data_IF_954626879851
#
_entry.id   IF_954626879851
#
_cell.length_a   1.000
_cell.length_b   1.000
_cell.length_c   1.000
_cell.angle_alpha   90.00
_cell.angle_beta   90.00
_cell.angle_gamma   90.00
#
_symmetry.space_group_name_H-M   'P 1'
#
loop_
_entity.id
_entity.type
_entity.pdbx_description
1 polymer ?
#
# COMPACT_ATOMS: atom_id res chain seq x y z
N UNK A 1 -41.43 -44.66 -15.19
CA UNK A 1 -41.00 -43.63 -16.18
C UNK A 1 -39.70 -43.08 -15.24
N UNK A 2 -38.56 -43.39 -15.27
CA UNK A 2 -37.55 -43.24 -16.20
C UNK A 2 -36.37 -42.58 -16.88
N UNK A 3 -35.37 -42.28 -16.44
CA UNK A 3 -34.40 -41.69 -17.50
C UNK A 3 -34.03 -40.22 -17.24
N UNK A 4 -32.88 -39.46 -16.70
CA UNK A 4 -31.67 -39.40 -17.31
C UNK A 4 -31.61 -37.99 -17.56
N UNK A 5 -30.96 -36.90 -17.45
CA UNK A 5 -29.28 -36.91 -17.37
C UNK A 5 -28.86 -35.85 -17.05
N UNK A 6 -27.93 -35.29 -15.89
CA UNK A 6 -26.33 -35.58 -15.99
C UNK A 6 -25.73 -34.63 -17.38
N UNK A 7 -24.70 -34.12 -16.49
CA UNK A 7 -23.36 -33.38 -16.75
C UNK A 7 -22.80 -32.52 -15.82
N UNK A 8 -21.56 -32.44 -14.91
CA UNK A 8 -20.65 -32.18 -15.41
C UNK A 8 -20.29 -30.88 -15.64
N UNK A 9 -19.85 -30.00 -14.29
CA UNK A 9 -19.60 -28.59 -14.36
C UNK A 9 -18.00 -29.13 -13.93
N UNK A 10 -16.79 -28.31 -15.19
CA UNK A 10 -15.81 -28.69 -15.35
C UNK A 10 -14.82 -28.37 -14.46
N UNK A 11 -13.12 -28.75 -14.13
CA UNK A 11 -12.70 -27.99 -13.42
C UNK A 11 -12.54 -26.66 -14.41
N UNK A 12 -11.55 -25.70 -13.73
CA UNK A 12 -10.78 -24.83 -14.56
C UNK A 12 -9.53 -24.47 -13.98
N UNK A 13 -8.71 -25.13 -14.54
CA UNK A 13 -7.27 -24.92 -14.56
C UNK A 13 -6.70 -23.64 -14.08
N UNK A 14 -6.12 -23.65 -12.69
CA UNK A 14 -5.22 -22.37 -12.88
C UNK A 14 -3.78 -22.36 -13.32
N UNK A 15 -4.26 -21.38 -14.43
CA UNK A 15 -2.88 -21.11 -15.43
C UNK A 15 -2.07 -19.95 -14.67
N UNK A 16 -1.21 -20.21 -13.84
CA UNK A 16 -0.03 -19.10 -13.77
C UNK A 16 0.32 -18.34 -14.85
N UNK A 17 0.51 -17.17 -14.82
CA UNK A 17 0.95 -16.07 -16.14
C UNK A 17 2.42 -15.63 -14.98
N UNK A 18 3.55 -16.66 -15.63
CA UNK A 18 4.87 -15.86 -15.54
C UNK A 18 5.09 -14.60 -16.87
N UNK A 19 5.08 -13.75 -15.95
CA UNK A 19 5.55 -12.16 -17.19
C UNK A 19 6.82 -12.59 -17.57
N UNK A 20 6.77 -13.41 -18.54
CA UNK A 20 8.32 -12.80 -19.58
C UNK A 20 8.59 -11.42 -19.46
N UNK A 21 9.97 -10.77 -19.25
CA UNK A 21 10.26 -9.75 -19.10
C UNK A 21 10.42 -9.52 -21.10
N UNK A 22 9.25 -9.40 -21.51
CA UNK A 22 10.13 -8.25 -23.24
C UNK A 22 10.83 -7.27 -23.20
N UNK A 23 12.16 -7.68 -23.12
CA UNK A 23 13.11 -5.87 -23.79
C UNK A 23 12.04 -5.50 -24.81
N UNK A 24 11.44 -4.05 -24.47
CA UNK A 24 11.09 -3.45 -25.49
C UNK A 24 12.08 -2.26 -25.12
N UNK A 25 13.19 -1.69 -26.12
CA UNK A 25 13.64 -0.84 -26.07
C UNK A 25 12.54 0.46 -27.02
N UNK A 26 12.01 0.89 -26.25
CA UNK A 26 11.26 2.37 -26.89
C UNK A 26 12.30 3.76 -26.61
N UNK A 27 12.72 4.10 -27.79
CA UNK A 27 13.55 5.11 -27.91
C UNK A 27 13.30 6.26 -26.73
N UNK A 28 14.01 7.22 -26.35
CA UNK A 28 13.53 8.79 -26.14
C UNK A 28 13.05 8.96 -27.19
N UNK A 29 12.10 9.94 -27.05
CA UNK A 29 11.75 11.35 -27.57
C UNK A 29 11.55 12.42 -26.90
N UNK A 30 12.84 12.78 -26.79
CA UNK A 30 12.59 14.62 -26.07
C UNK A 30 14.04 15.02 -26.59
N UNK A 31 14.25 15.74 -27.69
CA UNK A 31 15.34 16.31 -28.06
C UNK A 31 16.57 15.84 -28.89
N UNK A 32 16.00 15.53 -29.97
CA UNK A 32 17.08 15.74 -31.44
C UNK A 32 16.36 16.57 -32.46
N UNK A 33 16.87 17.94 -32.74
CA UNK A 33 16.14 18.78 -33.73
C UNK A 33 17.63 18.79 -34.72
N UNK A 34 17.33 18.63 -35.74
CA UNK A 34 17.83 18.44 -37.10
C UNK A 34 19.13 17.47 -37.67
N UNK A 35 18.79 16.34 -38.35
CA UNK A 35 19.57 16.41 -39.55
C UNK A 35 19.24 15.25 -40.17
N UNK A 36 18.25 15.51 -41.39
CA UNK A 36 18.06 14.40 -42.79
C UNK A 36 19.01 15.07 -43.90
N UNK A 37 19.75 14.88 -44.23
CA UNK A 37 20.33 15.04 -45.66
C UNK A 37 19.04 14.83 -46.73
N UNK A 38 19.06 15.33 -47.41
CA UNK A 38 18.05 15.02 -48.47
C UNK A 38 19.67 15.02 -49.60
N UNK A 39 19.28 14.18 -50.32
CA UNK A 39 20.36 13.80 -51.42
C UNK A 39 20.27 14.26 -53.35
N UNK A 40 19.80 15.97 -52.62
CA UNK A 40 19.61 16.80 -53.68
C UNK A 40 20.42 17.82 -53.45
N UNK A 41 21.51 18.04 -54.48
CA UNK A 41 23.21 19.16 -54.04
C UNK A 41 22.21 20.20 -54.84
N UNK A 42 21.25 20.64 -53.77
CA UNK A 42 20.93 22.17 -53.66
C UNK A 42 21.11 22.35 -52.68
N UNK A 43 22.35 24.06 -52.78
CA UNK A 43 22.38 24.65 -51.98
C UNK A 43 21.24 25.20 -50.87
N UNK A 44 20.78 24.69 -49.60
CA UNK A 44 20.29 25.99 -49.14
C UNK A 44 20.31 27.38 -49.22
N UNK A 45 20.18 28.01 -49.70
CA UNK A 45 19.13 29.75 -49.59
C UNK A 45 19.37 29.95 -47.96
N UNK A 46 20.20 30.77 -47.22
CA UNK A 46 19.98 31.33 -45.77
C UNK A 46 18.96 32.53 -46.36
N UNK A 47 17.54 31.85 -45.52
CA UNK A 47 16.34 33.11 -45.41
C UNK A 47 16.67 33.93 -44.38
N UNK A 48 16.89 34.67 -44.35
CA UNK A 48 16.99 35.75 -42.49
C UNK A 48 15.55 36.07 -42.52
N UNK A 49 14.82 35.43 -42.46
CA UNK A 49 13.05 35.54 -42.23
C UNK A 49 12.34 35.45 -41.37
N UNK A 50 12.29 34.85 -39.68
CA UNK A 50 11.70 34.35 -39.02
C UNK A 50 11.85 34.27 -37.72
N UNK A 51 11.96 35.32 -37.25
CA UNK A 51 12.08 35.53 -35.46
C UNK A 51 10.11 35.88 -35.34
N UNK A 52 10.00 34.16 -35.15
CA UNK A 52 8.84 33.80 -34.96
C UNK A 52 8.80 34.47 -33.13
N UNK A 53 7.67 35.41 -33.18
CA UNK A 53 7.16 36.14 -31.68
C UNK A 53 6.55 34.63 -31.40
N UNK A 54 6.92 34.08 -30.23
CA UNK A 54 6.30 33.15 -29.55
C UNK A 54 4.87 33.12 -29.01
N UNK A 55 4.70 32.26 -29.37
CA UNK A 55 2.71 32.14 -29.24
C UNK A 55 2.92 32.59 -27.34
N UNK A 56 1.30 33.35 -27.36
CA UNK A 56 1.22 33.43 -26.06
C UNK A 56 1.28 32.33 -25.14
N UNK A 57 0.85 30.85 -25.92
CA UNK A 57 1.34 29.37 -25.24
C UNK A 57 2.61 29.42 -25.16
N UNK A 58 3.36 29.44 -25.88
CA UNK A 58 4.57 29.62 -26.15
C UNK A 58 5.66 30.04 -24.58
N UNK A 59 5.15 31.58 -24.49
CA UNK A 59 5.42 32.91 -23.53
C UNK A 59 4.76 31.63 -21.91
N UNK A 60 3.67 30.93 -21.83
CA UNK A 60 3.43 30.63 -20.86
C UNK A 60 4.03 29.29 -20.40
N UNK A 61 4.41 28.48 -21.24
CA UNK A 61 5.14 27.51 -21.01
C UNK A 61 6.94 27.78 -20.55
N UNK A 62 7.23 29.17 -21.17
CA UNK A 62 9.03 29.42 -20.47
C UNK A 62 9.09 30.26 -18.98
N UNK A 63 7.91 30.14 -18.66
CA UNK A 63 7.87 30.10 -16.44
C UNK A 63 7.73 29.30 -15.70
N UNK A 64 7.85 27.72 -16.86
CA UNK A 64 8.38 26.76 -15.80
C UNK A 64 9.61 26.47 -14.68
N UNK A 65 9.20 26.95 -13.52
CA UNK A 65 10.59 27.00 -12.36
C UNK A 65 11.17 25.47 -11.99
N UNK A 66 12.25 25.46 -12.15
CA UNK A 66 12.61 24.51 -12.38
C UNK A 66 12.99 24.25 -11.06
N UNK A 67 12.81 22.98 -9.97
CA UNK A 67 12.81 22.38 -8.88
C UNK A 67 14.23 22.14 -8.58
N UNK A 68 14.68 22.25 -7.77
CA UNK A 68 16.25 21.43 -6.72
C UNK A 68 15.45 20.31 -7.03
N UNK A 69 16.10 18.80 -6.98
CA UNK A 69 16.29 18.09 -6.42
C UNK A 69 17.31 17.55 -5.64
N UNK A 70 16.75 17.15 -4.31
CA UNK A 70 17.48 16.92 -3.01
C UNK A 70 18.87 16.16 -3.48
N UNK A 71 19.92 16.57 -2.83
CA UNK A 71 21.35 16.12 -3.06
C UNK A 71 20.99 14.60 -3.14
N UNK A 72 20.25 13.98 -1.77
CA UNK A 72 20.34 12.43 -1.05
C UNK A 72 19.43 11.52 -2.83
N UNK A 73 18.68 12.09 -3.57
CA UNK A 73 18.18 11.74 -4.58
C UNK A 73 18.83 12.07 -6.12
N UNK A 74 20.13 12.58 -5.92
CA UNK A 74 20.41 12.83 -7.12
C UNK A 74 21.66 11.87 -7.83
N UNK A 75 21.44 11.48 -9.06
CA UNK A 75 22.70 10.49 -9.24
C UNK A 75 22.11 8.93 -9.52
N UNK A 76 20.91 9.05 -8.46
CA UNK A 76 20.13 7.66 -8.31
C UNK A 76 19.97 7.06 -9.48
N UNK A 77 19.30 5.92 -9.93
CA UNK A 77 18.47 5.43 -10.80
C UNK A 77 17.36 5.04 -10.11
N UNK A 78 16.03 6.28 -10.35
CA UNK A 78 14.54 5.93 -10.90
C UNK A 78 14.16 4.94 -11.87
N UNK A 79 13.00 4.03 -11.03
CA UNK A 79 12.29 3.09 -12.73
C UNK A 79 11.23 2.84 -11.89
N UNK A 80 10.11 2.59 -12.30
CA UNK A 80 8.75 1.85 -12.49
C UNK A 80 8.37 3.03 -11.72
N UNK A 81 7.73 2.51 -10.69
CA UNK A 81 6.72 3.72 -9.88
C UNK A 81 7.07 5.08 -9.20
N UNK A 82 8.63 5.22 -9.35
CA UNK A 82 8.84 6.55 -9.11
C UNK A 82 9.34 7.55 -10.46
N UNK A 83 9.27 6.60 -12.11
CA UNK A 83 8.80 7.17 -13.19
C UNK A 83 7.51 7.70 -13.24
N UNK A 84 6.51 7.01 -12.73
CA UNK A 84 5.60 7.96 -12.74
C UNK A 84 5.02 9.08 -11.76
N UNK A 85 5.45 8.81 -10.80
CA UNK A 85 5.26 10.11 -9.88
C UNK A 85 5.72 11.13 -9.79
N UNK A 86 7.09 10.79 -10.43
CA UNK A 86 8.09 12.28 -10.42
C UNK A 86 8.47 12.99 -12.02
N UNK A 87 7.94 11.59 -13.17
CA UNK A 87 8.10 12.27 -14.66
C UNK A 87 9.74 12.09 -14.76
N UNK A 88 10.78 11.41 -13.37
CA UNK A 88 11.88 11.36 -13.69
C UNK A 88 12.22 9.56 -14.36
N UNK A 89 12.86 9.41 -15.71
CA UNK A 89 13.67 8.28 -15.61
C UNK A 89 14.78 8.16 -15.79
N UNK A 90 15.07 7.42 -15.25
CA UNK A 90 16.49 6.67 -15.42
C UNK A 90 17.53 7.67 -14.25
N UNK A 91 19.04 7.85 -14.43
CA UNK A 91 19.24 9.24 -13.59
C UNK A 91 18.70 10.29 -13.26
N UNK A 92 18.73 10.32 -11.75
CA UNK A 92 18.12 11.62 -11.21
C UNK A 92 19.09 13.14 -11.10
N UNK A 93 18.48 13.67 -12.46
CA UNK A 93 19.48 15.19 -12.51
C UNK A 93 19.11 16.16 -11.19
N UNK A 94 20.03 17.34 -11.08
CA UNK A 94 20.15 18.17 -10.23
C UNK A 94 18.59 18.63 -9.75
N UNK A 95 17.91 18.71 -11.39
CA UNK A 95 17.00 20.06 -11.25
C UNK A 95 16.21 19.00 -12.11
N UNK A 96 14.87 19.23 -11.90
CA UNK A 96 13.60 18.57 -12.74
C UNK A 96 12.66 20.13 -13.17
N UNK A 97 12.24 19.84 -13.89
CA UNK A 97 10.70 20.16 -14.30
C UNK A 97 9.35 19.42 -13.82
N UNK A 98 9.09 19.83 -12.72
CA UNK A 98 7.72 18.77 -12.22
C UNK A 98 6.47 19.62 -12.69
N UNK A 99 5.46 18.99 -13.20
CA UNK A 99 4.37 19.22 -13.68
C UNK A 99 3.25 18.47 -13.15
N UNK A 100 3.28 18.29 -11.64
CA UNK A 100 2.08 17.53 -11.46
C UNK A 100 0.97 17.04 -11.30
N UNK A 101 0.34 18.49 -11.49
CA UNK A 101 -1.43 18.38 -12.26
C UNK A 101 -1.31 18.68 -13.49
N UNK A 102 -0.40 19.04 -14.32
CA UNK A 102 -0.90 18.75 -15.76
C UNK A 102 -0.36 17.45 -16.36
N UNK A 103 1.15 16.77 -16.16
CA UNK A 103 0.99 15.99 -16.54
C UNK A 103 1.66 14.51 -15.40
N UNK A 104 1.67 14.86 -14.63
CA UNK A 104 2.03 13.29 -13.79
C UNK A 104 0.95 12.82 -13.29
N UNK A 105 -0.35 13.88 -12.73
CA UNK A 105 -1.04 13.40 -11.90
C UNK A 105 -2.30 12.65 -13.29
N UNK A 106 -2.53 13.43 -14.51
CA UNK A 106 -3.31 13.25 -15.56
C UNK A 106 -2.87 11.15 -15.51
N UNK A 107 -1.69 11.36 -16.50
CA UNK A 107 -0.62 9.95 -16.28
C UNK A 107 -0.95 8.87 -15.59
N UNK A 108 -0.87 9.26 -13.94
CA UNK A 108 -1.68 8.07 -13.36
C UNK A 108 -3.09 7.69 -13.32
N UNK A 109 -3.93 8.57 -13.36
CA UNK A 109 -4.94 7.95 -13.97
C UNK A 109 -5.54 7.60 -14.96
N UNK A 110 -4.92 7.98 -16.20
CA UNK A 110 -4.80 7.09 -17.91
C UNK A 110 -4.60 5.64 -17.65
N UNK A 111 -3.16 5.77 -16.56
CA UNK A 111 -2.49 4.11 -16.09
C UNK A 111 -3.65 3.46 -15.32
N UNK A 112 -4.22 3.93 -14.62
CA UNK A 112 -5.50 3.15 -13.63
C UNK A 112 -6.67 2.95 -14.57
N UNK A 113 -7.36 4.15 -15.19
CA UNK A 113 -8.51 3.73 -16.07
C UNK A 113 -7.82 2.60 -17.26
N UNK A 114 -6.66 2.20 -17.68
CA UNK A 114 -5.96 1.20 -19.00
C UNK A 114 -6.17 0.17 -17.91
N UNK A 115 -5.66 -0.10 -16.58
CA UNK A 115 -5.92 -1.42 -16.04
C UNK A 115 -7.56 -1.80 -15.32
N UNK A 116 -8.16 -0.65 -14.67
CA UNK A 116 -9.47 -0.82 -14.37
C UNK A 116 -10.41 -1.04 -15.12
N UNK A 117 -10.47 -0.58 -16.35
CA UNK A 117 -11.54 0.67 -16.96
C UNK A 117 -12.27 1.71 -16.21
N UNK A 118 -12.95 2.24 -17.23
CA UNK A 118 -13.80 3.35 -17.23
C UNK A 118 -14.98 3.01 -16.38
N UNK A 119 -14.89 3.22 -15.50
CA UNK A 119 -16.77 3.16 -14.18
C UNK A 119 -16.85 4.57 -14.00
N UNK A 120 -17.96 4.59 -13.79
CA UNK A 120 -18.39 5.77 -13.22
C UNK A 120 -17.60 6.28 -11.34
N UNK A 121 -17.37 5.20 -10.97
CA UNK A 121 -16.69 5.49 -9.91
C UNK A 121 -15.34 6.44 -10.26
N UNK A 122 -14.67 5.30 -10.98
CA UNK A 122 -13.13 6.17 -11.02
C UNK A 122 -13.08 7.23 -11.91
N UNK A 123 -14.47 7.41 -13.08
CA UNK A 123 -14.51 9.17 -13.52
C UNK A 123 -14.81 9.82 -12.49
N UNK A 124 -15.83 9.76 -11.74
CA UNK A 124 -15.69 10.80 -10.61
C UNK A 124 -15.08 10.98 -10.05
N UNK A 125 -13.86 9.82 -9.20
CA UNK A 125 -13.09 9.72 -8.32
C UNK A 125 -11.70 10.60 -8.80
N UNK A 126 -12.03 10.26 -10.08
CA UNK A 126 -10.59 11.24 -10.96
C UNK A 126 -10.97 12.59 -11.17
N UNK A 127 -12.18 13.27 -11.57
CA UNK A 127 -12.93 14.52 -11.65
C UNK A 127 -12.58 15.15 -10.28
N UNK A 128 -12.97 14.38 -9.21
CA UNK A 128 -13.01 15.14 -7.81
C UNK A 128 -11.44 15.81 -7.30
N UNK A 129 -10.47 14.53 -7.77
CA UNK A 129 -9.69 14.75 -6.87
C UNK A 129 -8.16 15.41 -8.00
N UNK A 130 -8.45 14.70 -9.77
CA UNK A 130 -7.66 15.84 -10.74
C UNK A 130 -8.01 17.50 -10.75
N UNK A 131 -9.32 17.59 -10.67
CA UNK A 131 -9.49 19.06 -10.70
C UNK A 131 -9.95 19.93 -9.30
N UNK A 132 -9.60 19.04 -8.59
CA UNK A 132 -9.29 20.15 -7.38
C UNK A 132 -7.93 20.26 -6.48
N UNK A 133 -7.11 19.27 -7.20
CA UNK A 133 -5.88 19.94 -7.31
C UNK A 133 -4.41 21.18 -7.92
N UNK A 134 -4.31 21.75 -6.54
CA UNK A 134 -3.82 22.84 -7.25
C UNK A 134 -2.32 22.65 -6.95
N UNK A 135 -1.78 22.78 -7.62
CA UNK A 135 -0.15 22.59 -6.76
C UNK A 135 0.40 23.24 -5.96
N UNK A 136 0.18 24.85 -6.49
CA UNK A 136 0.48 26.40 -6.15
C UNK A 136 -0.34 26.56 -4.42
N UNK A 137 -1.50 26.00 -4.36
CA UNK A 137 -1.85 25.99 -2.84
C UNK A 137 -1.87 24.61 -2.33
N UNK A 138 -1.48 23.41 -2.68
CA UNK A 138 -1.36 22.44 -2.20
C UNK A 138 -0.40 22.58 -1.26
N UNK A 139 -0.71 22.11 0.21
CA UNK A 139 0.49 22.35 1.29
C UNK A 139 1.58 21.02 1.85
N UNK A 140 2.75 22.23 1.22
CA UNK A 140 4.16 21.43 1.56
C UNK A 140 4.67 21.58 3.04
N UNK A 141 5.16 20.24 2.98
CA UNK A 141 5.24 19.89 4.33
C UNK A 141 6.83 18.57 4.19
N UNK A 142 7.34 18.55 4.98
CA UNK A 142 8.48 17.47 5.29
C UNK A 142 7.63 15.93 5.67
N UNK A 143 8.53 14.87 4.93
CA UNK A 143 8.07 13.60 6.02
C UNK A 143 7.89 13.46 7.60
N UNK A 144 8.48 14.70 8.37
CA UNK A 144 8.25 14.50 9.77
C UNK A 144 7.27 15.06 9.81
N UNK A 145 7.03 16.06 9.28
CA UNK A 145 5.43 17.15 9.86
C UNK A 145 4.27 15.98 9.48
N UNK A 146 4.51 15.18 8.16
CA UNK A 146 3.26 14.51 7.81
C UNK A 146 3.16 13.07 8.95
N UNK A 147 4.38 12.55 9.27
CA UNK A 147 4.84 11.31 10.39
C UNK A 147 3.58 12.22 11.80
N UNK A 148 3.68 13.34 11.75
CA UNK A 148 3.49 13.97 13.30
C UNK A 148 1.86 14.16 13.06
N UNK A 149 1.22 14.53 11.94
CA UNK A 149 -0.16 14.16 11.80
C UNK A 149 -0.70 13.33 11.80
N UNK A 150 -0.19 12.41 11.51
CA UNK A 150 -0.39 11.06 11.68
C UNK A 150 -0.53 10.80 13.26
N UNK A 151 0.32 10.84 14.10
CA UNK A 151 0.38 10.71 15.26
C UNK A 151 -0.65 11.65 16.14
N UNK A 152 -0.95 12.71 15.61
CA UNK A 152 -1.73 13.47 16.13
C UNK A 152 -3.34 12.82 15.81
N UNK A 153 -3.43 12.42 14.74
CA UNK A 153 -4.74 11.80 14.13
C UNK A 153 -5.21 10.45 15.01
N UNK A 154 -4.04 9.06 15.03
CA UNK A 154 -4.16 8.21 15.94
C UNK A 154 -4.76 8.67 17.75
N UNK A 155 -4.12 9.91 18.12
CA UNK A 155 -4.08 10.14 19.42
C UNK A 155 -5.09 10.97 19.53
N UNK A 156 -5.73 11.36 18.47
CA UNK A 156 -7.00 12.10 18.62
C UNK A 156 -8.21 10.97 18.68
N UNK A 157 -7.71 9.83 17.81
CA UNK A 157 -8.95 9.01 17.56
C UNK A 157 -8.72 8.21 18.45
N UNK A 158 -7.96 7.74 18.98
CA UNK A 158 -7.42 6.44 20.15
C UNK A 158 -7.97 7.24 21.85
N UNK A 159 -8.12 8.66 21.84
CA UNK A 159 -8.65 8.88 23.04
C UNK A 159 -10.48 9.24 22.76
N UNK A 160 -10.91 8.97 21.65
CA UNK A 160 -12.45 9.79 21.55
C UNK A 160 -12.80 7.95 21.05
N UNK A 161 -12.53 7.24 20.69
CA UNK A 161 -12.94 6.02 20.36
C UNK A 161 -13.91 5.33 21.82
N UNK A 162 -15.11 4.96 21.48
CA UNK A 162 -15.78 4.30 22.36
C UNK A 162 -15.52 3.27 22.31
N UNK A 163 -14.69 2.43 23.03
CA UNK A 163 -14.37 1.07 23.44
C UNK A 163 -15.07 -0.14 23.97
N UNK A 164 -16.19 0.40 24.28
CA UNK A 164 -17.23 -0.71 24.33
C UNK A 164 -18.08 -0.94 23.66
N UNK A 165 -18.26 0.02 22.80
CA UNK A 165 -19.25 0.56 21.32
C UNK A 165 -18.48 -0.76 20.13
N UNK A 166 -17.30 -0.89 20.07
CA UNK A 166 -16.00 -1.36 19.70
C UNK A 166 -16.27 -3.00 19.73
N UNK A 167 -15.91 -3.30 21.59
CA UNK A 167 -16.02 -4.59 22.16
C UNK A 167 -17.37 -5.17 21.99
N UNK A 168 -18.33 -4.56 21.90
CA UNK A 168 -19.35 -5.01 21.70
C UNK A 168 -19.87 -5.42 19.63
N UNK A 169 -19.83 -4.67 19.15
CA UNK A 169 -19.35 -4.86 17.58
C UNK A 169 -18.43 -6.16 17.17
N UNK A 170 -17.61 -6.63 18.00
CA UNK A 170 -16.58 -7.47 17.87
C UNK A 170 -17.04 -8.92 18.18
N UNK A 171 -18.00 -8.87 18.88
CA UNK A 171 -18.06 -9.75 20.09
C UNK A 171 -16.55 -9.93 21.16
N UNK A 172 -16.04 -9.04 21.53
CA UNK A 172 -14.94 -9.33 22.17
C UNK A 172 -15.38 -9.66 23.51
N UNK A 173 -14.32 -10.74 24.09
CA UNK A 173 -13.96 -10.62 25.63
C UNK A 173 -13.35 -9.43 26.20
N UNK A 174 -12.99 -9.23 27.82
CA UNK A 174 -12.65 -8.43 28.51
C UNK A 174 -11.15 -8.77 27.78
N UNK A 175 -10.56 -9.82 27.49
CA UNK A 175 -9.23 -10.27 27.10
C UNK A 175 -9.18 -9.87 25.87
N UNK A 176 -10.01 -9.93 25.08
CA UNK A 176 -9.60 -9.87 24.15
C UNK A 176 -9.62 -8.36 23.72
N UNK A 177 -10.49 -7.70 24.62
CA UNK A 177 -10.39 -6.03 24.45
C UNK A 177 -9.23 -5.42 25.09
N UNK A 178 -8.29 -6.16 26.04
CA UNK A 178 -7.44 -5.52 27.01
C UNK A 178 -6.18 -5.42 25.76
N UNK A 179 -6.17 -7.33 24.91
CA UNK A 179 -5.13 -7.24 24.04
C UNK A 179 -5.07 -6.48 22.80
N UNK A 180 -6.40 -6.30 22.46
CA UNK A 180 -6.80 -5.68 20.98
C UNK A 180 -6.26 -3.76 21.58
N UNK A 181 -6.69 -3.54 22.45
CA UNK A 181 -5.80 -2.43 23.43
C UNK A 181 -4.04 -2.36 23.25
N UNK A 182 -3.35 -3.24 23.85
CA UNK A 182 -2.37 -3.47 24.21
C UNK A 182 -1.32 -3.64 22.59
N UNK A 183 -1.88 -4.45 21.88
CA UNK A 183 -1.36 -4.45 20.26
C UNK A 183 -2.12 -3.06 19.55
N UNK A 184 -3.23 -2.06 19.48
CA UNK A 184 -3.49 -1.06 19.14
C UNK A 184 -2.14 0.28 19.30
N UNK A 185 -1.85 -0.09 21.01
CA UNK A 185 -1.04 1.02 21.11
C UNK A 185 0.53 1.02 20.83
N UNK A 186 0.56 0.17 19.97
CA UNK A 186 2.23 0.16 18.94
C UNK A 186 1.85 0.71 17.92
N UNK A 187 0.91 1.01 16.99
CA UNK A 187 -0.01 1.99 16.37
C UNK A 187 0.52 3.46 16.35
N UNK A 188 1.66 4.13 15.84
CA UNK A 188 2.05 5.46 15.93
C UNK A 188 2.33 6.38 14.49
N UNK A 189 2.39 6.97 14.36
CA UNK A 189 2.89 7.81 13.20
C UNK A 189 4.00 7.43 12.35
N UNK A 190 4.57 6.58 13.21
CA UNK A 190 5.87 6.09 12.55
C UNK A 190 5.89 4.68 11.97
N UNK A 191 4.64 4.03 12.68
CA UNK A 191 4.08 2.73 11.94
C UNK A 191 2.92 2.82 10.97
N UNK A 192 2.42 4.73 10.87
CA UNK A 192 1.55 4.94 9.81
C UNK A 192 2.29 5.38 8.41
N UNK A 193 3.32 5.91 9.05
CA UNK A 193 4.57 6.81 7.67
C UNK A 193 4.94 5.00 7.59
N UNK A 194 5.67 4.65 8.09
CA UNK A 194 6.35 3.20 7.27
C UNK A 194 5.39 2.40 6.34
N UNK A 195 3.63 2.72 6.56
CA UNK A 195 2.83 2.30 5.69
C UNK A 195 2.58 2.81 4.86
N UNK A 196 2.42 3.74 4.94
CA UNK A 196 2.65 4.95 3.29
C UNK A 196 3.65 4.51 2.95
N UNK A 197 5.15 4.42 2.74
CA UNK A 197 5.66 4.23 2.08
C UNK A 197 5.81 2.71 1.63
N UNK A 198 5.21 1.53 2.13
CA UNK A 198 4.78 0.18 1.95
C UNK A 198 3.72 0.52 0.58
N UNK A 199 2.72 1.24 0.91
CA UNK A 199 1.87 1.42 -0.54
C UNK A 199 2.30 1.94 -1.44
N UNK A 200 3.37 3.34 -1.29
CA UNK A 200 3.74 3.95 -2.24
C UNK A 200 4.93 4.15 -2.99
N UNK A 201 5.70 3.37 -2.37
CA UNK A 201 7.14 3.45 -2.66
C UNK A 201 7.91 1.99 -3.28
N UNK A 202 8.09 1.65 -4.79
CA UNK A 202 7.98 0.23 -5.38
C UNK A 202 9.22 -0.85 -4.46
N UNK A 203 10.20 -0.35 -3.56
CA UNK A 203 11.39 -1.01 -3.25
C UNK A 203 11.09 -1.69 -1.59
N UNK A 204 12.27 -1.90 -1.46
CA UNK A 204 12.64 -1.86 0.32
C UNK A 204 14.01 -1.02 0.72
N UNK A 205 14.49 -0.31 -0.49
CA UNK A 205 15.52 0.84 -0.16
C UNK A 205 14.53 1.58 0.70
N UNK A 206 14.65 1.78 1.90
CA UNK A 206 13.63 2.54 3.34
C UNK A 206 14.48 3.70 3.30
N UNK A 207 15.48 4.11 2.68
CA UNK A 207 16.00 5.42 2.80
C UNK A 207 15.36 6.20 1.51
N UNK A 208 16.02 5.77 0.46
CA UNK A 208 15.18 6.37 -1.30
C UNK A 208 13.87 6.30 -0.98
N UNK A 209 13.52 5.26 -0.13
CA UNK A 209 11.61 5.80 -0.19
C UNK A 209 11.14 6.49 0.62
N UNK A 210 12.06 7.13 1.68
CA UNK A 210 11.75 7.99 2.57
C UNK A 210 12.23 9.51 2.04
N UNK A 211 13.38 9.88 1.24
CA UNK A 211 14.15 10.52 0.68
C UNK A 211 13.03 10.87 -0.56
N UNK A 212 12.17 9.97 -1.35
CA UNK A 212 11.12 10.11 -2.15
C UNK A 212 9.73 10.76 -1.74
N UNK A 213 9.04 10.29 -0.25
CA UNK A 213 8.22 10.84 -0.08
C UNK A 213 8.32 12.17 0.05
N UNK A 214 9.43 12.67 1.32
CA UNK A 214 9.94 13.86 1.11
C UNK A 214 9.82 14.77 0.27
N UNK A 215 10.54 14.80 -1.25
CA UNK A 215 10.74 15.37 -2.23
C UNK A 215 9.08 15.35 -2.92
N UNK A 216 8.26 14.30 -2.79
CA UNK A 216 6.69 14.61 -3.51
C UNK A 216 5.66 15.16 -2.53
N UNK A 217 5.59 15.27 -1.25
CA UNK A 217 5.35 16.20 -0.02
C UNK A 217 5.99 17.24 -0.30
N UNK A 218 7.24 18.18 -0.30
CA UNK A 218 7.82 19.43 -0.13
C UNK A 218 7.33 20.10 -1.77
N UNK A 219 7.30 19.23 -3.11
CA UNK A 219 7.29 19.71 -4.36
C UNK A 219 5.62 19.85 -4.82
N UNK A 220 4.90 18.16 -4.23
CA UNK A 220 3.76 18.31 -4.88
C UNK A 220 2.81 18.71 -3.89
N UNK A 221 3.29 18.45 -2.69
CA UNK A 221 2.31 18.86 -1.53
C UNK A 221 1.56 17.50 -0.70
N UNK A 222 0.85 17.55 0.05
CA UNK A 222 -0.31 16.48 0.61
C UNK A 222 -0.81 15.95 -0.29
N UNK A 223 -1.70 17.25 -0.90
CA UNK A 223 -2.66 17.06 -1.76
C UNK A 223 -2.62 15.99 -3.21
N UNK A 224 -1.39 16.01 -3.21
CA UNK A 224 -0.90 15.13 -4.76
C UNK A 224 -0.55 14.13 -4.09
N UNK A 225 0.10 13.43 -2.97
CA UNK A 225 -0.56 12.07 -2.56
C UNK A 225 -1.65 11.85 -2.10
N UNK A 226 -2.55 12.16 -2.00
CA UNK A 226 -3.73 11.98 -1.64
C UNK A 226 -4.37 11.90 -2.89
N UNK A 227 -3.87 12.54 -3.99
CA UNK A 227 -5.04 12.25 -5.21
C UNK A 227 -4.22 11.26 -6.21
N UNK A 228 -3.28 10.26 -6.12
CA UNK A 228 -2.03 9.26 -6.17
C UNK A 228 -3.21 8.02 -6.43
N UNK A 229 -3.71 7.24 -7.77
CA UNK A 229 -4.05 6.18 -7.56
C UNK A 229 -3.48 5.06 -7.89
N UNK A 230 -3.35 3.57 -6.82
CA UNK A 230 -2.85 2.91 -7.47
C UNK A 230 -3.09 2.14 -8.92
N UNK A 231 -2.31 2.25 -9.47
CA UNK A 231 -1.86 2.20 -10.82
C UNK A 231 -1.54 0.39 -11.34
N UNK A 232 -1.25 -0.18 -9.57
CA UNK A 232 -1.28 -1.54 -9.99
C UNK A 232 -2.02 -2.40 -9.56
N UNK A 233 -3.02 -1.81 -9.52
CA UNK A 233 -4.52 -3.04 -9.31
C UNK A 233 -5.85 -2.37 -9.97
N UNK A 234 -7.09 -3.19 -9.76
CA UNK A 234 -8.22 -3.60 -10.29
C UNK A 234 -9.22 -2.78 -9.21
N UNK A 235 -8.99 -2.01 -8.20
CA UNK A 235 -9.78 -1.48 -7.39
C UNK A 235 -10.44 0.17 -7.34
N UNK A 236 -10.77 0.46 -6.54
CA UNK A 236 -10.57 2.21 -6.36
C UNK A 236 -9.61 2.79 -5.87
N UNK A 237 -8.50 1.76 -5.27
CA UNK A 237 -7.30 2.22 -4.45
C UNK A 237 -6.67 3.70 -5.04
N UNK A 238 -6.35 4.58 -3.96
CA UNK A 238 -6.39 5.95 -3.99
C UNK A 238 -5.70 6.69 -2.49
N UNK A 239 -4.44 7.44 -2.71
CA UNK A 239 -4.03 8.01 -1.78
C UNK A 239 -3.20 7.35 -0.84
N UNK A 240 -2.61 8.36 -0.05
CA UNK A 240 -1.02 7.66 0.78
C UNK A 240 -0.89 6.63 1.43
N UNK A 241 -2.49 5.85 1.42
CA UNK A 241 -2.23 4.29 2.02
C UNK A 241 -3.09 3.48 1.21
N UNK A 242 -3.12 3.87 -0.38
CA UNK A 242 -4.18 3.62 -1.21
C UNK A 242 -5.61 2.08 -0.69
N UNK A 243 -6.28 2.73 -0.29
CA UNK A 243 -7.63 2.40 0.26
C UNK A 243 -8.20 2.32 -0.96
N UNK A 244 -8.83 1.01 -1.15
CA UNK A 244 -10.10 0.11 -1.30
C UNK A 244 -11.23 0.55 -0.44
N UNK A 245 -12.37 0.74 -1.40
CA UNK A 245 -13.29 0.40 -1.05
C UNK A 245 -13.95 -0.98 -0.21
N UNK A 246 -13.13 -1.93 -0.09
CA UNK A 246 -13.13 -2.81 1.21
C UNK A 246 -12.87 -2.26 2.69
N UNK A 247 -11.81 -1.42 2.21
CA UNK A 247 -10.79 -0.62 3.60
C UNK A 247 -12.15 0.51 4.26
N UNK A 248 -12.38 1.38 3.16
CA UNK A 248 -13.38 2.57 3.49
C UNK A 248 -14.92 2.36 2.90
N UNK A 249 -15.99 1.88 3.17
CA UNK A 249 -17.09 2.35 2.57
C UNK A 249 -18.17 1.96 3.76
N UNK A 250 -19.27 2.83 3.33
CA UNK A 250 -20.74 3.19 4.48
C UNK A 250 -21.88 4.08 3.56
N UNK A 251 -22.66 2.83 2.97
CA UNK A 251 -23.74 3.32 2.38
C UNK A 251 -25.13 3.43 3.55
N UNK A 252 -24.85 3.61 4.96
CA UNK A 252 -25.89 3.32 5.98
C UNK A 252 -26.13 2.33 5.84
N UNK A 253 -26.45 1.19 5.21
CA UNK A 253 -26.93 0.17 5.12
C UNK A 253 -25.79 -0.78 5.23
N UNK A 254 -24.95 -0.86 4.60
CA UNK A 254 -23.38 -2.06 4.86
C UNK A 254 -22.55 -0.50 5.08
N UNK A 255 -20.97 -1.46 6.05
CA UNK A 255 -19.84 -0.90 6.21
C UNK A 255 -19.02 -1.85 6.10
N UNK A 256 -18.09 -1.16 5.84
CA UNK A 256 -16.66 -2.11 5.47
C UNK A 256 -15.65 -1.51 6.02
N UNK A 257 -14.41 -2.54 6.88
CA UNK A 257 -13.27 -2.10 7.54
C UNK A 257 -13.33 -0.86 7.88
N UNK A 258 -12.56 -0.27 7.98
CA UNK A 258 -12.54 0.86 8.77
C UNK A 258 -13.94 1.59 9.52
N UNK A 259 -14.94 1.95 8.45
CA UNK A 259 -15.97 2.54 8.56
C UNK A 259 -16.78 1.69 9.85
N UNK A 260 -16.54 0.20 10.17
CA UNK A 260 -17.15 -0.77 11.22
C UNK A 260 -16.69 0.14 12.53
N UNK A 261 -15.61 0.58 12.60
CA UNK A 261 -14.84 1.17 14.21
C UNK A 261 -15.01 2.78 13.79
N UNK A 262 -15.42 3.15 13.10
CA UNK A 262 -15.88 4.61 12.39
C UNK A 262 -17.14 5.29 12.96
N UNK A 263 -17.87 4.21 13.18
CA UNK A 263 -19.34 4.68 13.51
C UNK A 263 -19.15 4.60 15.16
N UNK A 264 -18.27 4.39 16.13
CA UNK A 264 -17.55 4.16 17.47
C UNK A 264 -17.05 5.50 17.54
N UNK A 265 -16.53 6.30 16.94
CA UNK A 265 -15.80 7.89 17.06
C UNK A 265 -17.35 9.21 17.41
N UNK A 266 -17.44 10.45 18.02
CA UNK A 266 -17.94 11.41 17.64
C UNK A 266 -18.06 11.45 16.84
N UNK A 267 -19.27 11.96 16.24
CA UNK A 267 -19.88 12.27 14.70
C UNK A 267 -18.83 13.39 14.30
N UNK A 268 -18.30 14.13 14.83
CA UNK A 268 -17.69 15.27 14.69
C UNK A 268 -16.08 15.13 13.99
N UNK A 269 -15.46 13.71 14.80
CA UNK A 269 -14.32 13.15 14.11
C UNK A 269 -14.44 12.02 13.79
N UNK A 270 -15.72 11.62 12.74
CA UNK A 270 -15.82 10.66 11.88
C UNK A 270 -14.54 10.93 10.31
N UNK A 271 -14.45 9.85 10.05
CA UNK A 271 -13.86 9.58 8.33
C UNK A 271 -15.24 9.94 7.52
N UNK A 272 -15.50 10.26 6.42
CA UNK A 272 -16.37 10.06 5.45
C UNK A 272 -16.19 8.66 4.69
N UNK A 273 -17.97 8.00 4.57
CA UNK A 273 -18.28 6.44 4.68
C UNK A 273 -17.29 6.04 2.71
N UNK A 274 -16.57 6.80 1.79
CA UNK A 274 -16.03 6.98 1.27
C UNK A 274 -14.52 7.05 0.88
N UNK A 275 -13.48 6.41 0.16
CA UNK A 275 -12.21 6.52 -0.54
C UNK A 275 -12.44 7.74 -0.80
N UNK A 276 -13.18 7.86 -1.85
CA UNK A 276 -12.93 9.35 -2.90
C UNK A 276 -12.90 10.52 -2.01
N UNK A 277 -13.60 10.54 -1.11
CA UNK A 277 -13.59 11.93 -0.27
C UNK A 277 -12.55 11.62 0.87
N UNK A 278 -12.05 10.79 1.45
CA UNK A 278 -11.06 10.86 2.10
C UNK A 278 -10.10 12.05 1.75
N UNK A 279 -9.70 13.29 2.55
CA UNK A 279 -9.12 14.42 2.50
C UNK A 279 -8.29 14.80 3.77
N UNK A 280 -7.17 14.91 3.57
CA UNK A 280 -6.31 15.75 4.75
C UNK A 280 -5.97 14.20 6.22
N UNK A 281 -6.45 14.57 7.14
CA UNK A 281 -5.81 14.54 8.26
C UNK A 281 -6.88 12.50 8.83
N UNK A 282 -8.30 12.94 7.50
CA UNK A 282 -8.97 11.84 7.56
C UNK A 282 -8.60 10.55 6.64
N UNK A 283 -6.99 10.88 5.89
CA UNK A 283 -6.28 9.54 5.60
C UNK A 283 -5.89 8.80 6.72
N UNK A 284 -5.29 9.33 7.57
CA UNK A 284 -4.32 9.02 8.95
C UNK A 284 -5.25 8.57 9.84
N UNK A 285 -6.57 8.60 10.01
CA UNK A 285 -7.92 8.31 10.67
C UNK A 285 -8.08 6.96 10.23
N UNK A 286 -8.55 6.90 8.99
CA UNK A 286 -8.81 5.81 7.97
C UNK A 286 -7.96 4.37 8.41
N UNK A 287 -6.58 4.63 8.22
CA UNK A 287 -5.46 4.31 8.08
C UNK A 287 -5.56 3.29 9.51
N UNK A 288 -5.49 4.02 10.55
CA UNK A 288 -5.45 3.80 12.01
C UNK A 288 -7.19 3.21 12.54
N UNK A 289 -8.36 3.38 12.02
CA UNK A 289 -9.66 2.94 12.54
C UNK A 289 -9.39 1.18 11.57
N UNK A 290 -8.64 1.15 9.97
CA UNK A 290 -8.72 -0.09 9.64
C UNK A 290 -7.68 -0.87 10.12
N UNK A 291 -6.89 -0.52 10.62
CA UNK A 291 -5.44 -1.32 11.50
C UNK A 291 -6.73 -2.16 12.47
N UNK A 292 -7.59 -0.88 13.40
CA UNK A 292 -8.23 -1.63 14.67
C UNK A 292 -8.87 -2.86 14.20
N UNK A 293 -10.06 -2.40 13.08
CA UNK A 293 -10.47 -3.46 12.92
C UNK A 293 -10.03 -5.19 11.79
N UNK A 294 -8.55 -5.03 11.49
CA UNK A 294 -7.72 -6.20 11.22
C UNK A 294 -7.70 -6.58 12.65
N UNK A 295 -6.69 -5.83 13.54
CA UNK A 295 -6.65 -6.87 14.86
C UNK A 295 -7.82 -7.46 15.55
N UNK A 296 -8.98 -7.05 15.62
CA UNK A 296 -9.88 -7.14 16.12
C UNK A 296 -10.20 -8.22 15.83
N UNK A 297 -10.13 -8.52 14.06
CA UNK A 297 -10.04 -9.74 13.94
C UNK A 297 -8.91 -10.78 13.88
N UNK A 298 -7.87 -10.44 14.72
CA UNK A 298 -6.79 -11.33 14.63
C UNK A 298 -7.21 -11.44 16.15
N UNK A 299 -7.24 -10.91 17.32
CA UNK A 299 -7.48 -11.11 18.70
C UNK A 299 -8.53 -12.16 18.74
N UNK A 300 -9.65 -12.36 17.94
CA UNK A 300 -10.82 -13.37 18.33
C UNK A 300 -10.29 -14.43 17.88
N UNK A 301 -8.97 -14.85 17.09
CA UNK A 301 -8.83 -15.47 16.47
C UNK A 301 -7.72 -16.66 17.57
N UNK A 302 -7.23 -15.90 18.75
CA UNK A 302 -6.03 -16.47 19.16
C UNK A 302 -6.54 -17.18 20.66
N UNK A 303 -5.95 -18.01 20.92
CA UNK A 303 -6.43 -18.71 22.14
C UNK A 303 -6.59 -18.28 23.67
N UNK A 304 -7.46 -18.18 24.77
CA UNK A 304 -7.21 -17.59 25.87
C UNK A 304 -6.52 -17.17 26.48
N UNK A 305 -5.89 -18.73 26.42
CA UNK A 305 -4.13 -18.84 26.94
C UNK A 305 -2.70 -17.78 26.41
N UNK A 306 -3.24 -18.35 25.26
CA UNK A 306 -2.27 -17.44 24.50
C UNK A 306 -2.31 -15.86 24.87
N UNK A 307 -3.31 -14.67 24.96
CA UNK A 307 -3.73 -13.53 25.22
C UNK A 307 -3.14 -13.33 26.41
N UNK A 308 -2.89 -14.13 27.62
CA UNK A 308 -2.42 -13.68 28.60
C UNK A 308 -1.03 -13.73 28.43
N UNK A 309 -0.55 -14.56 27.85
CA UNK A 309 0.81 -14.54 27.73
C UNK A 309 1.79 -13.17 26.38
N UNK A 310 0.80 -13.18 25.60
CA UNK A 310 1.17 -11.71 25.19
C UNK A 310 0.48 -10.16 25.60
N UNK A 311 -0.11 -10.38 26.15
CA UNK A 311 -0.42 -8.96 27.18
C UNK A 311 1.12 -8.41 28.09
N UNK A 312 1.49 -9.74 28.66
CA UNK A 312 2.88 -9.10 29.33
C UNK A 312 4.27 -9.03 28.10
N UNK A 313 3.77 -8.83 26.69
CA UNK A 313 4.79 -9.14 25.60
C UNK A 313 4.49 -8.74 24.54
N UNK A 314 3.71 -7.86 24.47
CA UNK A 314 2.57 -7.25 23.73
C UNK A 314 4.07 -5.72 22.69
N UNK A 315 4.64 -5.57 23.79
CA UNK A 315 5.84 -4.34 23.19
C UNK A 315 6.50 -4.95 22.22
N UNK A 316 6.82 -6.45 22.38
CA UNK A 316 8.39 -6.91 21.78
C UNK A 316 7.59 -6.99 20.55
N UNK A 317 6.53 -6.55 20.20
CA UNK A 317 5.73 -7.57 18.79
C UNK A 317 5.64 -6.19 17.85
N UNK A 318 6.26 -4.94 18.59
CA UNK A 318 6.21 -3.87 17.48
C UNK A 318 6.21 -4.03 16.34
N UNK A 319 7.56 -4.30 15.89
CA UNK A 319 7.93 -3.84 15.04
C UNK A 319 7.44 -5.49 13.68
N UNK A 320 6.92 -6.28 14.10
CA UNK A 320 5.95 -7.24 13.38
C UNK A 320 4.19 -7.07 13.89
N UNK A 321 3.67 -6.36 14.45
CA UNK A 321 2.92 -5.17 14.24
C UNK A 321 2.71 -4.11 12.87
N UNK A 322 3.63 -3.65 13.07
CA UNK A 322 3.86 -2.87 11.80
C UNK A 322 3.77 -3.35 10.68
N UNK A 323 4.42 -4.47 10.11
CA UNK A 323 4.11 -5.28 9.24
C UNK A 323 2.99 -6.05 9.25
N UNK A 324 2.20 -6.74 10.10
CA UNK A 324 0.64 -6.85 10.01
C UNK A 324 0.16 -5.82 9.62
N UNK A 325 -0.12 -4.65 9.88
CA UNK A 325 -1.02 -3.71 9.68
C UNK A 325 -1.09 -3.40 8.02
N UNK A 326 0.25 -3.65 7.93
CA UNK A 326 0.15 -3.17 6.19
C UNK A 326 0.14 -4.38 5.47
N UNK A 327 0.23 -5.76 5.75
CA UNK A 327 0.39 -7.01 5.10
C UNK A 327 -1.84 -7.43 5.11
N UNK A 328 -1.88 -6.57 6.30
CA UNK A 328 -3.43 -7.27 6.71
C UNK A 328 -4.20 -6.13 5.64
N UNK A 329 -3.64 -5.05 5.35
CA UNK A 329 -4.77 -4.05 4.20
C UNK A 329 -4.61 -4.66 2.74
N UNK A 330 -3.65 -5.31 2.47
CA UNK A 330 -3.65 -6.10 0.85
C UNK A 330 -4.32 -7.17 1.18
N UNK A 331 -4.10 -8.33 1.97
CA UNK A 331 -4.60 -9.36 2.29
C UNK A 331 -4.99 -9.56 3.67
N UNK A 332 -6.35 -9.24 3.97
CA UNK A 332 -6.68 -9.46 5.37
C UNK A 332 -6.87 -10.55 6.01
N UNK A 333 -7.23 -12.03 5.48
CA UNK A 333 -7.46 -13.10 5.85
C UNK A 333 -6.34 -13.93 6.07
N UNK A 334 -4.97 -13.71 4.81
CA UNK A 334 -3.83 -14.53 4.65
C UNK A 334 -2.49 -13.76 6.07
N UNK A 335 -2.93 -12.47 6.35
CA UNK A 335 -2.22 -11.86 7.15
C UNK A 335 -2.34 -12.61 8.24
N UNK A 336 -3.68 -12.35 8.66
CA UNK A 336 -4.55 -12.59 10.47
C UNK A 336 -3.63 -14.29 10.06
N UNK A 337 -4.18 -15.26 9.64
CA UNK A 337 -4.16 -16.12 9.71
C UNK A 337 -2.22 -16.52 9.95
N UNK A 338 -1.02 -15.75 9.17
CA UNK A 338 0.28 -15.68 8.97
C UNK A 338 0.66 -15.23 10.71
N UNK A 339 -0.20 -14.15 10.98
CA UNK A 339 0.16 -13.14 12.22
C UNK A 339 -0.01 -14.03 13.48
N UNK A 340 -1.32 -14.97 13.18
CA UNK A 340 -1.40 -15.80 14.26
C UNK A 340 -0.48 -17.16 14.74
N UNK A 341 0.06 -17.35 13.31
CA UNK A 341 0.76 -18.32 13.85
C UNK A 341 2.15 -18.02 13.98
N UNK A 342 2.05 -16.91 14.01
CA UNK A 342 3.69 -16.06 14.15
C UNK A 342 3.75 -16.01 15.68
N UNK A 343 2.45 -15.90 16.45
CA UNK A 343 2.56 -15.24 17.79
C UNK A 343 2.30 -16.74 18.52
N UNK A 344 2.18 -17.58 17.44
CA UNK A 344 1.98 -19.22 18.65
C UNK A 344 3.75 -19.51 18.33
N UNK A 345 4.31 -19.47 17.46
CA UNK A 345 5.40 -19.32 17.04
C UNK A 345 6.65 -18.65 18.34
N UNK A 346 6.20 -17.41 18.69
CA UNK A 346 6.59 -16.32 19.58
C UNK A 346 6.46 -16.88 20.62
N UNK A 347 5.53 -17.55 21.17
CA UNK A 347 5.53 -17.95 22.62
C UNK A 347 5.74 -19.68 22.41
N UNK A 348 7.05 -19.90 21.82
CA UNK A 348 8.04 -21.27 21.68
C UNK A 348 6.83 -22.60 21.19
N UNK A 349 5.99 -22.27 20.68
CA UNK A 349 4.65 -23.61 20.26
C UNK A 349 4.92 -23.80 19.09
N UNK A 350 4.26 -24.80 18.39
CA UNK A 350 4.27 -25.36 17.08
C UNK A 350 3.09 -24.97 16.86
N UNK A 351 3.37 -23.69 15.43
CA UNK A 351 1.84 -23.04 14.57
C UNK A 351 0.89 -24.42 14.19
N UNK A 352 1.67 -25.21 13.84
CA UNK A 352 0.90 -26.59 13.07
C UNK A 352 -0.23 -27.02 13.69
N UNK A 353 -1.26 -27.15 13.24
CA UNK A 353 -2.13 -28.32 13.78
C UNK A 353 -2.32 -29.00 14.16
N UNK A 354 -1.42 -29.93 15.17
CA UNK A 354 -1.42 -31.12 15.63
C UNK A 354 -2.45 -32.31 14.69
N UNK A 355 -2.08 -32.84 13.40
CA UNK A 355 -2.89 -33.89 12.77
C UNK A 355 -3.37 -34.84 13.80
N UNK A 356 -4.62 -34.59 13.79
CA UNK A 356 -5.00 -36.09 14.86
C UNK A 356 -4.93 -37.32 13.69
N UNK A 357 -3.67 -37.90 13.85
CA UNK A 357 -3.90 -39.08 13.48
C UNK A 357 -4.92 -39.76 13.65
N UNK A 358 -6.22 -39.62 12.88
CA UNK A 358 -7.29 -40.90 13.29
C UNK A 358 -6.68 -42.33 13.20
N UNK A 359 -6.61 -42.96 13.96
CA UNK A 359 -6.20 -44.10 14.06
C UNK A 359 -7.75 -45.16 14.16
N UNK A 360 -8.48 -44.70 13.01
CA UNK A 360 -9.72 -45.66 12.38
C UNK A 360 -9.16 -46.28 11.55
N UNK A 361 -8.93 -47.78 11.84
CA UNK A 361 -8.82 -48.34 10.91
C UNK A 361 -7.71 -48.61 9.44
N UNK A 362 -6.64 -49.06 10.01
CA UNK A 362 -5.62 -49.58 9.23
C UNK A 362 -6.03 -51.18 9.52
N UNK A 363 -6.94 -52.08 9.09
CA UNK A 363 -7.10 -53.34 9.11
C UNK A 363 -7.28 -53.44 7.69
N UNK A 364 -5.73 -54.07 6.90
CA UNK A 364 -5.45 -54.50 5.40
C UNK A 364 -5.61 -53.78 4.69
N UNK A 365 -4.68 -52.86 3.94
CA UNK A 365 -4.00 -52.31 3.01
C UNK A 365 -2.59 -52.06 3.05
N UNK A 366 -2.10 -52.49 1.81
CA UNK A 366 -0.47 -52.42 1.24
C UNK A 366 -0.03 -51.24 1.54
N UNK A 367 1.55 -51.09 2.12
CA UNK A 367 2.01 -49.87 2.46
C UNK A 367 2.43 -49.31 1.08
N UNK A 368 2.07 -48.40 0.46
CA UNK A 368 2.56 -47.45 -0.65
C UNK A 368 2.99 -46.61 0.52
N UNK A 369 4.50 -46.46 0.81
CA UNK A 369 5.27 -45.70 1.16
C UNK A 369 4.91 -44.15 0.05
N UNK A 370 4.81 -43.23 0.96
CA UNK A 370 3.96 -42.18 0.23
C UNK A 370 5.80 -41.26 1.07
N UNK A 371 6.40 -40.84 0.46
CA UNK A 371 7.53 -40.05 0.98
C UNK A 371 6.77 -38.66 1.77
N UNK A 372 6.52 -38.83 2.73
CA UNK A 372 6.34 -37.26 3.55
C UNK A 372 7.69 -36.57 3.53
N UNK A 373 7.28 -35.59 2.82
CA UNK A 373 8.17 -34.42 2.27
C UNK A 373 8.43 -33.96 4.17
N UNK A 374 9.89 -34.07 4.44
CA UNK A 374 10.56 -33.75 6.22
C UNK A 374 10.90 -31.79 6.05
N UNK A 375 10.14 -31.85 6.19
CA UNK A 375 10.24 -30.01 6.36
C UNK A 375 11.30 -30.16 7.38
N UNK A 376 12.47 -29.06 7.17
CA UNK A 376 13.10 -29.65 8.44
C UNK A 376 12.22 -28.90 10.01
N UNK A 377 12.51 -29.43 11.23
CA UNK A 377 11.94 -28.50 12.26
C UNK A 377 12.52 -27.39 12.22
N UNK A 378 11.68 -26.12 12.05
CA UNK A 378 12.01 -24.89 12.89
C UNK A 378 12.36 -24.70 13.95
N UNK A 379 14.11 -24.34 14.05
CA UNK A 379 14.55 -24.41 15.57
C UNK A 379 13.83 -23.03 15.73
N UNK A 380 13.12 -23.23 16.96
CA UNK A 380 12.59 -22.64 18.00
C UNK A 380 13.59 -21.80 18.71
N UNK A 381 14.73 -20.82 17.55
CA UNK A 381 14.80 -19.81 18.91
C UNK A 381 13.98 -18.69 19.67
N UNK A 382 14.39 -17.77 20.17
CA UNK A 382 13.80 -16.21 20.80
C UNK A 382 13.84 -15.10 19.95
N UNK A 383 13.78 -15.48 18.94
CA UNK A 383 13.62 -14.48 17.72
C UNK A 383 13.07 -15.11 16.58
N UNK A 384 11.77 -15.55 16.63
CA UNK A 384 10.71 -16.00 15.52
C UNK A 384 10.76 -14.84 14.81
N UNK A 385 11.00 -14.79 13.69
CA UNK A 385 10.69 -13.18 12.91
C UNK A 385 9.27 -14.04 12.14
N UNK A 386 8.22 -12.97 11.92
CA UNK A 386 7.26 -13.00 11.48
C UNK A 386 7.28 -12.88 9.73
N UNK A 387 8.81 -12.33 9.19
CA UNK A 387 9.18 -13.05 7.41
C UNK A 387 8.85 -14.41 7.55
N UNK A 388 9.31 -15.36 8.50
CA UNK A 388 9.42 -16.29 8.62
C UNK A 388 8.22 -17.63 8.27
N UNK A 389 7.01 -16.98 8.74
CA UNK A 389 5.84 -17.46 8.82
C UNK A 389 5.07 -16.74 7.21
N UNK A 390 5.36 -16.02 6.94
CA UNK A 390 4.77 -15.80 5.63
C UNK A 390 5.74 -16.37 4.70
N UNK A 391 5.04 -17.23 3.54
CA UNK A 391 5.20 -18.07 2.50
C UNK A 391 6.44 -16.94 1.84
N UNK A 392 7.78 -17.32 1.61
CA UNK A 392 8.84 -16.70 1.01
C UNK A 392 8.50 -16.54 -0.49
N UNK A 393 8.71 -15.32 -0.74
CA UNK A 393 8.18 -14.95 -2.40
C UNK A 393 6.75 -14.50 -2.41
N UNK A 394 5.63 -14.48 -1.75
CA UNK A 394 4.77 -14.42 -1.68
C UNK A 394 4.11 -13.04 -1.47
N UNK A 395 3.12 -12.06 -2.22
CA UNK A 395 2.83 -11.09 -1.54
C UNK A 395 2.77 -10.47 -0.42
N UNK A 396 2.14 -10.96 0.64
CA UNK A 396 2.79 -11.32 1.78
C UNK A 396 3.87 -10.95 2.65
N UNK A 397 4.49 -11.45 1.95
CA UNK A 397 6.28 -11.30 2.59
C UNK A 397 6.62 -10.41 1.80
N UNK A 398 6.54 -9.55 0.41
CA UNK A 398 7.22 -8.55 -0.19
C UNK A 398 6.54 -7.89 1.04
N UNK A 399 5.20 -7.17 0.64
CA UNK A 399 5.04 -6.41 1.77
C UNK A 399 5.63 -6.54 2.99
N UNK A 400 5.85 -7.33 4.16
CA UNK A 400 5.76 -7.64 4.74
C UNK A 400 7.59 -7.09 4.98
N UNK A 401 8.07 -7.18 4.16
CA UNK A 401 10.14 -7.05 4.41
C UNK A 401 10.19 -5.56 3.83
N UNK A 402 8.79 -5.18 2.93
CA UNK A 402 8.84 -3.64 2.67
C UNK A 402 8.89 -2.72 3.70
N UNK A 403 7.60 -2.79 4.44
CA UNK A 403 6.96 -2.65 5.73
C UNK A 403 8.51 -2.20 6.52
N UNK A 404 8.92 -3.38 7.06
CA UNK A 404 10.10 -3.48 8.19
C UNK A 404 11.33 -3.22 7.58
N UNK A 405 11.71 -2.59 6.61
CA UNK A 405 12.82 -1.56 5.63
C UNK A 405 12.39 -0.20 6.22
N UNK A 406 10.70 0.14 5.79
CA UNK A 406 10.54 1.36 5.91
C UNK A 406 10.90 2.01 7.55
N UNK A 407 10.19 0.79 8.26
CA UNK A 407 9.76 1.00 9.48
C UNK A 407 11.50 1.21 10.33
N UNK A 408 12.08 0.24 10.20
CA UNK A 408 13.98 0.09 10.56
C UNK A 408 14.25 2.07 10.10
N UNK A 409 14.27 2.24 8.93
CA UNK A 409 14.75 3.38 8.50
C UNK A 409 14.15 4.69 9.23
N UNK A 410 12.93 5.06 9.58
CA UNK A 410 12.02 5.61 10.28
C UNK A 410 12.73 5.90 11.51
N UNK A 411 12.82 4.29 12.22
CA UNK A 411 13.41 4.99 13.40
C UNK A 411 14.90 5.38 13.45
N UNK A 412 15.84 5.11 12.41
CA UNK A 412 16.89 5.79 12.58
C UNK A 412 17.02 7.36 12.26
N UNK A 413 16.10 8.07 12.07
CA UNK A 413 15.83 9.17 11.54
C UNK A 413 15.55 10.17 12.39
#
# INVERSE_FOLDING_TARGET
MSVEDGKNISRRRALGIIGKSTLVAAGAAAGILALRRDESGEKPKTDQRGRGTLTPEDKKLERVQMIDVPASLRGRVLNDLFTHYTGIAGLVPDKIRADFPTAQLPHLWEEKKKRYGETAVVEETRRTLIESYDQKRAEKIGWREFRDRGQSSVDVSRRSLDWNGVSNHFNLSDLDLKLLREFERQIDGTALLAYVLTELMPGTDGALNREMLDFLLRVGGREYLESIPSIGDDKTSVGPYQFTEYAVFDTGSERRGASRVNQYLPVKLRIPGSVAKLRGDDHHKAAYLFAIFNLAQLVRKIAPEDKKTLLGRAVDLRPSLVEFVATAHNLPAIAVRNFRNYLIAFLGRDPRPKRKISLAKKEGKKEEKTKAEKHPPIKLGTGADYLEHVRAGGIVWKYARKTRANYRTLLRS
#
